data_IF_390666743830
#
_entry.id   IF_390666743830
#
_cell.length_a   1.000
_cell.length_b   1.000
_cell.length_c   1.000
_cell.angle_alpha   90.00
_cell.angle_beta   90.00
_cell.angle_gamma   90.00
#
_symmetry.space_group_name_H-M   'P 1'
#
loop_
_entity.id
_entity.type
_entity.pdbx_description
1 polymer ?
#
# COMPACT_ATOMS: atom_id res chain seq x y z
N UNK A 1 -23.85 -0.52 0.60
CA UNK A 1 -23.75 0.40 1.46
C UNK A 1 -22.09 1.27 1.45
N UNK A 2 -21.07 0.42 1.49
CA UNK A 2 -19.59 0.72 1.37
C UNK A 2 -19.76 1.35 0.14
N UNK A 3 -19.88 0.75 -0.99
CA UNK A 3 -19.82 1.83 -2.34
C UNK A 3 -20.29 3.04 -2.30
N UNK A 4 -21.86 3.04 -1.63
CA UNK A 4 -22.10 4.57 -1.82
C UNK A 4 -21.20 5.49 -1.18
N UNK A 5 -20.24 4.92 0.18
CA UNK A 5 -19.55 5.94 1.08
C UNK A 5 -18.13 6.33 0.36
N UNK A 6 -17.57 5.05 -0.15
CA UNK A 6 -16.82 5.19 -1.45
C UNK A 6 -16.93 6.42 -2.04
N UNK A 7 -18.15 6.59 -3.16
CA UNK A 7 -18.22 7.08 -4.48
C UNK A 7 -18.71 8.18 -3.90
N UNK A 8 -19.35 8.66 -2.77
CA UNK A 8 -20.19 10.10 -1.92
C UNK A 8 -18.73 11.06 -1.56
N UNK A 9 -17.76 10.02 -1.00
CA UNK A 9 -16.54 10.95 -0.60
C UNK A 9 -15.34 10.93 -1.70
N UNK A 10 -14.95 9.74 -2.62
CA UNK A 10 -14.15 10.09 -3.49
C UNK A 10 -14.58 10.64 -4.54
N UNK A 11 -15.41 11.05 -5.19
CA UNK A 11 -15.85 11.65 -6.23
C UNK A 11 -15.56 13.13 -6.03
N UNK A 12 -16.50 13.96 -5.25
CA UNK A 12 -16.04 15.31 -4.51
C UNK A 12 -14.91 15.34 -3.67
N UNK A 13 -14.39 14.15 -3.24
CA UNK A 13 -13.28 14.20 -2.33
C UNK A 13 -11.68 14.68 -3.70
N UNK A 14 -12.21 14.30 -4.94
CA UNK A 14 -11.12 14.58 -5.82
C UNK A 14 -10.80 16.26 -5.68
N UNK A 15 -11.46 16.82 -5.26
CA UNK A 15 -11.24 18.38 -5.01
C UNK A 15 -9.91 18.62 -4.10
N UNK A 16 -9.81 17.80 -3.14
CA UNK A 16 -8.10 17.66 -2.37
C UNK A 16 -6.71 18.14 -3.28
N UNK A 17 -7.04 17.53 -4.21
CA UNK A 17 -5.58 17.84 -5.30
C UNK A 17 -5.70 19.23 -6.00
N UNK A 18 -7.32 20.20 -5.99
CA UNK A 18 -7.31 21.12 -6.54
C UNK A 18 -6.90 22.74 -5.38
N UNK A 19 -6.61 21.92 -4.51
CA UNK A 19 -7.30 23.30 -3.31
C UNK A 19 -6.13 24.54 -3.48
N UNK A 20 -5.11 24.46 -3.78
CA UNK A 20 -3.58 25.22 -4.38
C UNK A 20 -3.24 25.32 -5.92
N UNK A 21 -4.82 25.44 -6.92
CA UNK A 21 -4.21 25.25 -7.96
C UNK A 21 -5.24 26.76 -8.64
N UNK A 22 -5.19 27.66 -7.97
CA UNK A 22 -6.42 28.39 -8.69
C UNK A 22 -7.67 28.48 -8.60
N UNK A 23 -8.28 27.13 -7.66
CA UNK A 23 -9.50 27.37 -7.56
C UNK A 23 -10.42 28.11 -6.91
N UNK A 24 -11.59 28.05 -6.48
CA UNK A 24 -12.40 28.94 -5.62
C UNK A 24 -12.67 28.56 -4.60
N UNK A 25 -12.54 29.31 -3.05
CA UNK A 25 -12.92 28.44 -1.72
C UNK A 25 -14.05 27.32 -1.91
N UNK A 26 -14.85 27.65 -2.24
CA UNK A 26 -15.89 26.60 -2.23
C UNK A 26 -15.08 25.18 -3.00
N UNK A 27 -14.40 25.13 -3.58
CA UNK A 27 -13.56 23.44 -3.92
C UNK A 27 -12.85 22.99 -2.68
N UNK A 28 -12.24 24.19 -1.54
CA UNK A 28 -11.38 24.01 -0.40
C UNK A 28 -12.31 23.13 0.25
N UNK A 29 -13.71 24.10 0.72
CA UNK A 29 -14.36 23.57 1.17
C UNK A 29 -15.16 22.24 1.46
N UNK A 30 -15.52 21.91 0.01
CA UNK A 30 -16.34 20.60 -0.54
C UNK A 30 -15.03 19.50 -0.57
N UNK A 31 -13.93 19.24 -0.98
CA UNK A 31 -12.86 18.59 -0.80
C UNK A 31 -12.03 18.56 0.34
N UNK A 32 -12.77 19.41 1.17
CA UNK A 32 -11.69 19.09 2.50
C UNK A 32 -12.93 17.97 3.32
N UNK A 33 -14.22 18.40 3.28
CA UNK A 33 -15.50 17.73 3.87
C UNK A 33 -15.20 16.31 3.13
N UNK A 34 -15.43 16.06 1.95
CA UNK A 34 -16.01 15.05 1.56
C UNK A 34 -14.73 13.56 1.39
N UNK A 35 -13.33 14.22 1.65
CA UNK A 35 -12.13 13.40 1.28
C UNK A 35 -11.84 12.86 2.91
N UNK A 36 -12.22 13.53 3.87
CA UNK A 36 -12.48 13.33 5.16
C UNK A 36 -13.25 12.25 5.45
N UNK A 37 -14.34 12.29 4.86
CA UNK A 37 -15.61 10.90 4.76
C UNK A 37 -15.06 10.01 3.94
N UNK A 38 -13.91 10.12 3.13
CA UNK A 38 -12.98 8.74 2.86
C UNK A 38 -12.56 7.94 3.72
N UNK A 39 -11.91 8.25 4.76
CA UNK A 39 -11.18 8.02 5.87
C UNK A 39 -12.42 7.19 7.03
N UNK A 40 -13.26 7.17 6.59
CA UNK A 40 -14.12 6.59 7.35
C UNK A 40 -14.26 5.00 6.84
N UNK A 41 -14.48 4.56 5.23
CA UNK A 41 -14.78 3.53 4.99
C UNK A 41 -13.44 2.35 5.20
N UNK A 42 -12.27 3.09 5.16
CA UNK A 42 -10.96 2.63 5.18
C UNK A 42 -10.97 1.87 6.80
N UNK A 43 -11.25 2.72 7.27
CA UNK A 43 -10.95 2.20 9.26
C UNK A 43 -12.34 1.13 9.26
N UNK A 44 -13.15 1.35 8.61
CA UNK A 44 -14.14 0.03 8.78
C UNK A 44 -13.32 -1.02 7.57
N UNK A 45 -12.63 -1.10 6.88
CA UNK A 45 -12.28 -2.17 6.20
C UNK A 45 -11.18 -2.74 6.57
N UNK A 46 -10.83 -2.23 7.78
CA UNK A 46 -9.28 -3.08 8.82
C UNK A 46 -10.22 -4.22 9.61
N UNK A 47 -11.36 -4.02 9.81
CA UNK A 47 -12.18 -4.52 10.93
C UNK A 47 -12.45 -5.74 10.30
N UNK A 48 -13.55 -5.22 8.97
CA UNK A 48 -13.75 -6.34 7.74
C UNK A 48 -12.32 -7.53 8.02
N UNK A 49 -11.38 -6.97 7.53
CA UNK A 49 -10.11 -7.99 6.81
C UNK A 49 -9.88 -9.14 8.33
N UNK A 50 -10.02 -7.92 9.84
CA UNK A 50 -9.30 -9.00 10.94
C UNK A 50 -10.34 -9.93 10.94
N UNK A 51 -11.38 -9.68 10.79
CA UNK A 51 -12.70 -10.37 10.81
C UNK A 51 -12.58 -11.67 9.68
N UNK A 52 -12.49 -11.83 8.27
CA UNK A 52 -11.91 -12.45 7.37
C UNK A 52 -10.95 -13.16 7.41
N UNK A 53 -10.11 -12.59 8.17
CA UNK A 53 -8.65 -13.65 8.64
C UNK A 53 -8.82 -14.66 9.74
N UNK A 54 -9.54 -14.45 10.72
CA UNK A 54 -10.23 -15.31 11.45
C UNK A 54 -10.85 -16.57 10.53
N UNK A 55 -12.27 -15.80 10.14
CA UNK A 55 -13.07 -16.80 8.93
C UNK A 55 -11.78 -17.29 8.14
N UNK A 56 -11.00 -17.17 7.87
CA UNK A 56 -10.13 -17.90 7.23
C UNK A 56 -9.37 -19.13 7.44
N UNK A 57 -9.24 -19.35 8.79
CA UNK A 57 -8.23 -20.34 9.38
C UNK A 57 -9.12 -21.88 9.53
N UNK A 58 -10.50 -21.53 9.56
CA UNK A 58 -11.08 -22.60 9.74
C UNK A 58 -11.57 -23.19 8.78
N UNK A 59 -11.25 -23.22 7.39
CA UNK A 59 -11.62 -24.32 6.14
C UNK A 59 -10.36 -25.18 5.30
N UNK A 60 -10.59 -26.22 5.10
CA UNK A 60 -9.10 -26.56 4.75
C UNK A 60 -8.67 -26.38 3.13
N UNK A 61 -9.79 -26.17 2.17
CA UNK A 61 -10.13 -25.47 0.92
C UNK A 61 -9.38 -23.60 1.18
N UNK A 62 -9.37 -23.33 2.48
CA UNK A 62 -8.94 -22.12 2.17
C UNK A 62 -7.31 -22.03 2.57
N UNK A 63 -6.95 -22.95 3.18
CA UNK A 63 -5.32 -23.00 3.20
C UNK A 63 -4.64 -23.03 2.31
N UNK A 64 -5.34 -23.44 0.54
CA UNK A 64 -4.75 -23.57 -0.67
C UNK A 64 -4.75 -22.55 -1.50
N UNK A 65 -5.78 -21.53 -0.44
CA UNK A 65 -5.53 -19.72 -1.31
C UNK A 65 -4.72 -19.27 0.11
N UNK A 66 -3.81 -19.61 0.73
CA UNK A 66 -3.49 -18.73 1.88
C UNK A 66 -2.37 -17.50 1.28
N UNK A 67 -1.47 -17.62 0.44
CA UNK A 67 -1.09 -16.60 -0.05
C UNK A 67 -1.81 -14.88 -0.90
N UNK A 68 -2.78 -15.57 -1.57
CA UNK A 68 -4.24 -14.38 -2.10
C UNK A 68 -4.84 -14.03 -0.99
N UNK A 69 -5.67 -14.85 -0.03
CA UNK A 69 -5.97 -13.99 1.13
C UNK A 69 -4.98 -13.13 2.08
N UNK A 70 -3.45 -13.65 2.10
CA UNK A 70 -2.35 -13.04 2.88
C UNK A 70 -2.26 -10.97 2.14
N UNK A 71 -2.33 -11.51 0.90
CA UNK A 71 -2.10 -10.01 -0.23
C UNK A 71 -3.73 -9.36 0.37
N UNK A 72 -4.73 -9.78 0.40
CA UNK A 72 -5.94 -9.15 0.66
C UNK A 72 -6.19 -8.65 2.21
N UNK A 73 -5.79 -9.10 2.85
CA UNK A 73 -5.30 -8.49 4.24
C UNK A 73 -4.07 -7.69 4.47
N UNK A 74 -2.95 -7.50 3.57
CA UNK A 74 -1.94 -6.47 3.66
C UNK A 74 -2.65 -5.39 2.81
N UNK A 75 -3.10 -5.45 1.79
CA UNK A 75 -4.03 -4.56 1.33
C UNK A 75 -5.05 -4.17 2.32
N UNK A 76 -5.75 -4.19 3.45
CA UNK A 76 -6.59 -3.64 4.45
C UNK A 76 -5.82 -3.02 5.04
N UNK A 77 -4.76 -3.56 5.28
CA UNK A 77 -3.72 -2.86 6.42
C UNK A 77 -2.72 -1.74 5.44
N UNK A 78 -2.46 -1.49 4.23
CA UNK A 78 -1.68 -0.35 3.47
C UNK A 78 -3.19 0.47 3.16
N UNK A 79 -4.47 0.18 3.13
CA UNK A 79 -5.48 1.05 3.11
C UNK A 79 -5.62 1.75 4.40
N UNK A 80 -5.35 1.54 5.55
CA UNK A 80 -5.36 2.22 7.16
C UNK A 80 -4.48 3.17 6.81
N UNK A 81 -3.48 2.30 6.93
CA UNK A 81 -2.18 3.06 7.24
C UNK A 81 -1.61 3.72 5.89
N UNK A 82 -1.44 3.60 4.61
CA UNK A 82 -0.98 4.39 3.66
C UNK A 82 -2.11 5.35 3.07
N UNK A 83 -3.28 4.57 2.82
CA UNK A 83 -4.26 5.80 2.56
C UNK A 83 -5.17 6.48 3.99
N UNK A 84 -5.20 5.97 4.76
CA UNK A 84 -6.01 6.65 5.95
C UNK A 84 -5.00 7.31 6.35
N UNK A 85 -3.96 6.87 7.33
CA UNK A 85 -3.04 7.84 8.17
C UNK A 85 -1.96 8.70 7.92
N UNK A 86 -1.71 8.20 6.63
CA UNK A 86 -1.04 9.16 5.91
C UNK A 86 -1.44 9.77 5.01
N UNK A 87 -2.39 9.63 4.40
CA UNK A 87 -3.21 10.39 3.44
C UNK A 87 -3.93 11.16 3.99
N UNK A 88 -4.52 11.28 5.59
CA UNK A 88 -5.33 12.07 6.15
C UNK A 88 -4.46 13.38 6.31
N UNK A 89 -2.73 12.72 6.73
CA UNK A 89 -2.11 13.54 6.97
C UNK A 89 -2.16 14.63 6.22
N UNK A 90 -1.81 14.35 5.02
CA UNK A 90 -1.71 15.45 4.39
C UNK A 90 -3.00 16.33 3.60
N UNK A 91 -3.83 15.78 4.21
CA UNK A 91 -5.65 16.16 3.69
C UNK A 91 -6.04 17.41 4.04
N UNK A 92 -6.54 17.78 5.19
CA UNK A 92 -6.39 19.06 5.65
C UNK A 92 -6.04 20.12 4.94
N UNK A 93 -6.76 21.48 4.58
CA UNK A 93 -6.17 22.40 3.77
C UNK A 93 -4.81 23.00 4.49
N UNK A 94 -5.40 23.15 5.62
CA UNK A 94 -3.84 23.88 6.46
C UNK A 94 -2.66 23.02 6.75
N UNK A 95 -2.53 21.77 6.54
CA UNK A 95 -1.68 21.13 6.09
C UNK A 95 -1.04 20.48 4.87
N UNK A 96 -2.19 20.63 3.91
CA UNK A 96 -1.44 20.64 3.04
C UNK A 96 -0.94 22.06 2.26
N UNK A 97 -1.55 23.17 2.92
CA UNK A 97 -0.91 24.38 2.61
C UNK A 97 0.78 24.53 3.10
N UNK A 98 1.36 23.61 3.86
CA UNK A 98 2.61 23.89 3.72
C UNK A 98 3.10 22.52 3.11
N UNK A 99 2.88 21.53 3.24
CA UNK A 99 2.93 20.21 2.76
C UNK A 99 3.03 19.88 1.32
N UNK A 100 2.33 20.56 0.34
CA UNK A 100 1.83 20.26 -0.81
C UNK A 100 3.15 19.94 -1.60
N UNK A 101 3.52 19.44 -2.37
CA UNK A 101 5.15 19.21 -2.90
C UNK A 101 6.03 18.49 -2.20
N UNK A 102 5.90 17.85 -0.64
CA UNK A 102 6.95 17.53 0.07
C UNK A 102 7.08 16.42 -0.02
N UNK A 103 8.33 15.51 0.32
CA UNK A 103 8.16 14.01 0.84
C UNK A 103 7.38 13.47 1.07
N UNK A 104 6.40 13.94 2.16
CA UNK A 104 5.03 13.59 2.26
C UNK A 104 4.03 13.11 1.29
N UNK A 105 3.94 13.89 0.23
CA UNK A 105 3.52 13.35 -0.85
C UNK A 105 3.68 11.96 -1.48
N UNK A 106 5.03 11.31 -1.96
CA UNK A 106 5.62 10.07 -2.22
C UNK A 106 5.34 9.47 -1.19
N UNK A 107 5.27 9.54 0.37
CA UNK A 107 4.86 8.98 1.10
C UNK A 107 3.97 8.14 1.82
N UNK A 108 3.10 8.89 1.41
CA UNK A 108 1.74 8.32 1.51
C UNK A 108 1.09 7.78 -0.06
N UNK A 109 2.18 8.22 -1.33
CA UNK A 109 1.79 8.10 -2.96
C UNK A 109 2.50 6.24 -3.03
N UNK A 110 3.39 5.90 -2.79
CA UNK A 110 3.98 4.79 -2.36
C UNK A 110 2.74 3.72 -1.42
N UNK A 111 2.44 3.86 -0.57
CA UNK A 111 1.89 3.25 0.64
C UNK A 111 0.59 3.13 0.38
N UNK A 112 -0.25 4.08 0.01
CA UNK A 112 -1.36 3.90 -0.90
C UNK A 112 -1.62 3.17 -2.43
N UNK A 113 -0.83 3.47 -3.20
CA UNK A 113 -0.87 3.01 -4.51
C UNK A 113 -0.24 1.61 -5.29
N UNK A 114 1.06 1.60 -3.98
CA UNK A 114 1.52 0.22 -4.00
C UNK A 114 0.78 -0.93 -3.17
N UNK A 115 1.11 -0.15 -2.09
CA UNK A 115 0.46 -1.32 -0.69
C UNK A 115 -0.82 -1.43 -0.90
N UNK A 116 -1.66 -0.77 -1.32
CA UNK A 116 -3.34 -0.98 -1.74
C UNK A 116 -3.52 -1.69 -3.17
N UNK A 117 -3.35 -0.60 -4.31
CA UNK A 117 -3.89 -1.31 -5.90
C UNK A 117 -2.47 -2.76 -6.09
N UNK A 118 -1.48 -2.07 -5.75
CA UNK A 118 -0.03 -3.31 -5.92
C UNK A 118 -0.41 -4.50 -5.39
N UNK A 119 -0.11 -4.59 -3.86
CA UNK A 119 -0.70 -5.76 -3.15
C UNK A 119 -2.59 -6.36 -3.96
N UNK A 120 -3.30 -5.79 -3.92
CA UNK A 120 -4.18 -5.95 -4.88
C UNK A 120 -4.18 -6.70 -6.17
N UNK A 121 -3.75 -6.10 -6.98
CA UNK A 121 -3.14 -6.53 -8.08
C UNK A 121 -2.59 -8.11 -7.84
N UNK A 122 -1.01 -7.95 -7.31
CA UNK A 122 -0.68 -9.41 -6.50
C UNK A 122 -1.82 -10.32 -6.12
N UNK A 123 -2.17 -9.99 -5.30
CA UNK A 123 -3.39 -11.20 -4.53
C UNK A 123 -4.20 -11.46 -5.59
N UNK A 124 -5.10 -10.99 -6.44
CA UNK A 124 -5.92 -11.70 -7.82
C UNK A 124 -5.05 -11.96 -9.03
N UNK A 125 -3.66 -11.52 -9.04
CA UNK A 125 -2.95 -12.82 -9.76
C UNK A 125 -2.76 -13.95 -9.26
N UNK A 126 -2.54 -14.22 -8.16
CA UNK A 126 -2.19 -15.16 -7.12
C UNK A 126 -3.37 -16.06 -6.88
N UNK A 127 -4.44 -15.61 -6.75
CA UNK A 127 -5.80 -16.01 -7.28
C UNK A 127 -6.30 -17.10 -8.74
N UNK A 128 -6.13 -16.44 -9.49
CA UNK A 128 -6.03 -16.95 -10.55
C UNK A 128 -5.36 -18.01 -11.23
N UNK A 129 -4.03 -17.73 -11.03
CA UNK A 129 -2.71 -18.70 -11.24
C UNK A 129 -2.94 -19.94 -10.23
N UNK A 130 -3.72 -19.90 -8.94
CA UNK A 130 -3.96 -20.67 -7.94
C UNK A 130 -5.33 -21.58 -8.84
N UNK A 131 -5.98 -21.00 -9.15
CA UNK A 131 -7.06 -21.73 -10.03
C UNK A 131 -6.17 -22.31 -11.38
N UNK A 132 -5.33 -22.26 -12.16
CA UNK A 132 -5.00 -22.77 -13.10
C UNK A 132 -3.95 -23.95 -12.79
N UNK A 133 -3.11 -23.68 -11.38
CA UNK A 133 -2.46 -24.79 -10.93
C UNK A 133 -2.79 -25.77 -9.74
N UNK A 134 -4.41 -25.40 -10.09
CA UNK A 134 -4.68 -26.27 -8.55
C UNK A 134 -4.60 -27.39 -8.47
N UNK A 135 -4.15 -28.54 -9.28
CA UNK A 135 -3.83 -30.29 -9.15
C UNK A 135 -2.55 -29.97 -8.13
N UNK A 136 -1.46 -29.28 -8.24
CA UNK A 136 -0.47 -29.28 -7.39
C UNK A 136 -0.41 -28.47 -5.98
N UNK A 137 0.33 -28.80 -4.45
CA UNK A 137 0.60 -27.54 -3.60
C UNK A 137 1.60 -26.70 -4.08
N UNK A 138 1.66 -25.73 -4.13
CA UNK A 138 2.54 -24.29 -4.22
C UNK A 138 3.71 -24.80 -3.04
N UNK A 139 5.05 -24.60 -3.44
CA UNK A 139 5.90 -24.12 -2.43
C UNK A 139 6.18 -23.13 -2.19
N UNK A 140 5.96 -22.78 -0.69
CA UNK A 140 6.05 -21.54 0.30
C UNK A 140 7.39 -20.80 0.10
N UNK A 141 8.23 -21.15 -0.15
CA UNK A 141 9.26 -20.41 0.33
C UNK A 141 9.53 -19.22 -0.78
N UNK A 142 9.75 -19.24 -2.01
CA UNK A 142 9.93 -17.86 -2.51
C UNK A 142 8.43 -17.17 -2.63
N UNK A 143 7.51 -17.37 -3.07
CA UNK A 143 6.37 -16.68 -2.57
C UNK A 143 5.97 -16.27 -0.69
N UNK A 144 6.67 -16.67 0.26
CA UNK A 144 6.85 -16.02 1.80
C UNK A 144 8.01 -15.02 1.55
N UNK A 145 8.95 -14.68 0.81
CA UNK A 145 9.97 -13.90 0.75
C UNK A 145 9.38 -12.86 -0.39
N UNK A 146 8.80 -13.09 -1.17
CA UNK A 146 8.31 -11.89 -1.68
C UNK A 146 7.00 -11.38 -1.27
N UNK A 147 6.23 -11.96 -0.53
CA UNK A 147 5.19 -11.19 0.60
C UNK A 147 5.75 -10.30 1.06
N UNK A 148 6.75 -11.02 2.00
CA UNK A 148 7.12 -10.49 3.52
C UNK A 148 8.39 -9.60 2.98
N UNK A 149 9.36 -9.75 1.99
CA UNK A 149 10.13 -8.63 1.79
C UNK A 149 9.37 -7.42 1.11
N UNK A 150 8.38 -7.56 0.19
CA UNK A 150 7.59 -6.42 -0.34
C UNK A 150 6.95 -5.48 0.38
N UNK A 151 6.33 -6.04 2.10
CA UNK A 151 5.57 -5.50 2.71
C UNK A 151 6.81 -4.84 3.13
N UNK A 152 7.60 -5.19 3.90
CA UNK A 152 8.93 -5.02 4.87
C UNK A 152 9.90 -3.83 4.23
N UNK A 153 9.63 -4.30 2.71
CA UNK A 153 10.69 -2.44 2.08
C UNK A 153 9.71 -1.73 1.44
N UNK A 154 8.55 -1.80 1.74
CA UNK A 154 7.67 -0.42 1.52
C UNK A 154 7.13 0.07 3.07
N UNK A 155 7.36 -0.62 3.97
CA UNK A 155 7.27 -0.28 5.28
C UNK A 155 8.93 0.86 5.50
N UNK A 156 9.95 -0.14 5.14
CA UNK A 156 11.43 0.54 5.90
C UNK A 156 11.07 2.04 4.93
N UNK A 157 11.13 1.60 3.92
CA UNK A 157 11.44 2.77 2.76
C UNK A 157 10.44 4.10 3.26
N UNK A 158 9.22 3.79 3.86
CA UNK A 158 8.53 4.76 3.96
C UNK A 158 8.95 5.81 5.20
N UNK A 159 9.06 4.65 6.40
CA UNK A 159 9.12 5.36 7.88
C UNK A 159 11.28 5.34 7.62
N UNK A 160 11.65 4.69 7.41
CA UNK A 160 13.48 5.34 7.92
C UNK A 160 13.81 6.48 6.60
N UNK A 161 13.22 6.39 5.48
CA UNK A 161 13.42 7.76 4.56
C UNK A 161 12.39 8.89 3.76
N UNK A 162 11.52 8.03 3.81
CA UNK A 162 10.47 9.32 3.14
C UNK A 162 9.83 10.22 4.19
N UNK A 163 9.33 9.55 5.60
CA UNK A 163 8.31 10.36 6.41
C UNK A 163 9.32 11.16 7.35
N UNK A 164 10.20 10.64 7.62
CA UNK A 164 11.76 11.88 8.71
C UNK A 164 12.19 12.84 7.50
N UNK A 165 12.58 12.33 6.03
CA UNK A 165 12.25 13.62 5.43
C UNK A 165 11.45 14.45 4.79
N UNK A 166 10.82 13.55 5.00
CA UNK A 166 9.17 14.56 4.70
C UNK A 166 8.58 15.73 6.06
N UNK A 167 8.56 15.12 6.85
CA UNK A 167 8.84 16.09 8.54
C UNK A 167 9.66 17.01 8.51
N UNK A 168 10.85 17.01 8.38
CA UNK A 168 12.40 18.04 7.95
C UNK A 168 11.64 18.84 7.25
N UNK A 169 11.00 18.29 6.00
CA UNK A 169 10.80 19.75 4.75
C UNK A 169 9.27 20.66 5.47
N UNK A 170 8.56 19.98 6.10
CA UNK A 170 7.45 20.69 6.73
C UNK A 170 7.36 21.14 7.59
N UNK A 171 8.32 21.18 8.27
CA UNK A 171 8.72 22.02 9.78
C UNK A 171 9.63 22.93 9.04
N UNK A 172 10.49 23.03 7.87
CA UNK A 172 11.03 24.03 7.19
C UNK A 172 10.18 25.21 6.57
N UNK A 173 9.21 24.20 5.53
CA UNK A 173 8.24 25.06 4.86
C UNK A 173 7.35 26.00 6.20
N UNK A 174 7.13 25.39 6.93
CA UNK A 174 6.55 26.13 8.08
C UNK A 174 6.80 27.07 8.65
N UNK A 175 8.43 26.89 8.42
CA UNK A 175 9.08 28.12 9.79
C UNK A 175 9.77 29.19 8.69
N UNK A 176 10.30 28.86 7.32
CA UNK A 176 11.08 29.47 6.45
C UNK A 176 10.27 29.81 4.92
N UNK A 177 9.37 29.15 4.88
CA UNK A 177 8.60 28.97 3.34
C UNK A 177 8.92 27.59 2.83
N UNK A 178 8.01 27.41 1.71
CA UNK A 178 8.03 26.09 0.20
C UNK A 178 9.61 26.12 -0.25
N UNK A 179 9.64 27.56 -0.36
CA UNK A 179 11.00 28.12 -1.51
C UNK A 179 12.20 27.32 -0.59
N UNK A 180 12.56 27.04 0.81
CA UNK A 180 13.42 27.20 1.48
C UNK A 180 13.49 25.79 1.55
N UNK A 181 11.96 25.26 1.87
CA UNK A 181 12.05 23.64 2.37
C UNK A 181 12.65 22.75 0.32
N UNK A 182 12.56 23.40 0.00
CA UNK A 182 12.87 22.90 -1.60
C UNK A 182 14.13 23.29 -2.10
N UNK A 183 14.96 24.09 -1.35
CA UNK A 183 15.97 24.53 -2.06
C UNK A 183 16.91 23.54 -1.92
N UNK A 184 18.39 23.97 -2.74
CA UNK A 184 19.52 23.21 -2.78
C UNK A 184 20.16 23.18 -1.65
N UNK A 185 20.13 24.17 -0.48
CA UNK A 185 20.52 24.52 1.08
C UNK A 185 20.18 23.71 1.43
N UNK A 186 18.56 23.29 1.86
CA UNK A 186 18.39 22.48 2.60
C UNK A 186 18.43 21.11 2.26
N UNK A 187 18.17 20.81 1.19
CA UNK A 187 18.26 19.25 0.52
C UNK A 187 19.78 18.68 0.68
N UNK A 188 20.62 19.69 0.74
CA UNK A 188 22.14 19.21 0.40
C UNK A 188 22.48 19.45 1.77
N UNK A 189 21.81 19.04 2.81
CA UNK A 189 22.23 18.55 4.49
C UNK A 189 22.49 17.52 4.89
N UNK A 190 23.83 17.52 5.32
CA UNK A 190 24.47 16.33 5.34
C UNK A 190 23.39 14.88 6.05
N UNK A 191 22.64 15.70 6.90
CA UNK A 191 21.41 14.74 7.81
C UNK A 191 20.46 14.37 6.76
N UNK A 192 20.01 15.33 5.46
CA UNK A 192 19.08 15.13 4.51
C UNK A 192 19.78 13.68 3.62
N UNK A 193 21.10 14.08 3.23
CA UNK A 193 21.54 12.75 2.45
C UNK A 193 21.44 11.59 3.30
N UNK A 194 21.64 11.81 4.03
CA UNK A 194 22.22 10.61 5.09
C UNK A 194 20.24 9.48 5.45
N UNK A 195 19.21 10.46 5.48
CA UNK A 195 17.89 10.00 5.22
C UNK A 195 17.99 9.61 3.79
N UNK A 196 18.30 10.37 2.89
CA UNK A 196 18.14 9.95 1.23
C UNK A 196 18.78 8.39 1.29
N UNK A 197 20.19 8.70 1.50
CA UNK A 197 20.89 6.76 1.26
C UNK A 197 20.31 5.84 2.26
N UNK A 198 19.51 6.13 3.37
CA UNK A 198 18.67 4.87 4.23
C UNK A 198 17.42 3.94 3.32
N UNK A 199 17.21 5.04 2.67
CA UNK A 199 16.05 4.66 1.56
C UNK A 199 16.25 3.20 0.78
N UNK A 200 17.96 3.45 0.58
CA UNK A 200 18.55 2.26 -0.47
C UNK A 200 18.11 0.60 0.19
N UNK A 201 18.37 1.13 1.51
CA UNK A 201 17.63 -0.40 2.41
C UNK A 201 16.47 -0.89 2.39
N UNK A 202 15.39 0.04 2.47
CA UNK A 202 13.96 -0.90 1.77
C UNK A 202 13.22 -0.86 0.46
N UNK A 203 14.20 0.01 -0.25
CA UNK A 203 14.30 -0.78 -2.10
C UNK A 203 15.23 -1.51 -2.17
N UNK A 204 15.92 -2.22 -1.41
CA UNK A 204 16.51 -3.63 -1.74
C UNK A 204 15.61 -4.65 -1.47
N UNK A 205 15.50 -4.46 -0.47
CA UNK A 205 14.58 -5.50 0.19
C UNK A 205 13.43 -5.56 -0.68
N UNK A 206 12.59 -5.07 -0.89
CA UNK A 206 11.04 -4.58 -1.93
C UNK A 206 11.73 -4.90 -3.29
N UNK A 207 13.30 -4.46 -4.04
CA UNK A 207 13.14 -5.54 -4.96
C UNK A 207 13.57 -6.59 -4.91
N UNK A 208 13.89 -7.23 -4.20
CA UNK A 208 14.16 -8.65 -3.60
C UNK A 208 12.88 -9.50 -3.67
N UNK A 209 11.81 -8.72 -2.60
CA UNK A 209 10.58 -9.52 -2.90
C UNK A 209 9.83 -9.61 -4.39
N UNK A 210 10.28 -8.08 -4.84
CA UNK A 210 10.02 -8.47 -6.42
C UNK A 210 10.21 -9.57 -7.45
N UNK A 211 11.30 -9.20 -6.98
CA UNK A 211 12.61 -10.32 -8.01
C UNK A 211 11.71 -12.00 -7.58
N UNK A 212 11.96 -11.93 -6.08
CA UNK A 212 11.36 -13.59 -5.53
C UNK A 212 9.76 -13.84 -6.28
N UNK A 213 8.94 -12.70 -6.64
CA UNK A 213 7.52 -12.87 -6.87
C UNK A 213 7.60 -13.45 -8.47
N UNK A 214 8.20 -13.21 -9.20
CA UNK A 214 8.32 -12.98 -10.42
C UNK A 214 9.50 -14.92 -10.84
N UNK A 215 10.22 -14.73 -10.05
CA UNK A 215 10.98 -16.06 -10.00
C UNK A 215 9.67 -16.98 -9.58
N UNK A 216 9.29 -17.03 -8.47
CA UNK A 216 7.70 -17.92 -7.89
C UNK A 216 7.09 -18.20 -9.50
N UNK A 217 6.47 -16.83 -9.90
CA UNK A 217 5.48 -17.26 -11.27
C UNK A 217 5.87 -18.21 -12.63
N UNK A 218 7.48 -17.55 -12.79
CA UNK A 218 7.90 -18.45 -13.80
C UNK A 218 8.30 -19.82 -13.39
N UNK A 219 8.62 -20.20 -12.14
CA UNK A 219 8.30 -21.53 -11.49
C UNK A 219 6.96 -22.17 -11.43
N UNK A 220 6.20 -21.36 -11.60
CA UNK A 220 4.53 -22.37 -11.97
C UNK A 220 4.41 -22.77 -12.92
N UNK A 221 5.62 -22.20 -14.32
CA UNK A 221 5.25 -22.82 -15.52
C UNK A 221 5.91 -23.76 -15.58
N UNK A 222 7.05 -23.41 -15.24
CA UNK A 222 8.59 -24.48 -15.16
C UNK A 222 8.40 -25.48 -14.34
N UNK A 223 7.46 -25.17 -13.31
CA UNK A 223 7.31 -26.48 -12.20
C UNK A 223 8.21 -26.59 -11.26
N UNK A 224 8.98 -25.66 -10.98
CA UNK A 224 9.71 -25.89 -9.67
C UNK A 224 9.17 -25.57 -8.29
N UNK A 225 7.86 -24.10 -8.68
CA UNK A 225 7.40 -23.74 -7.49
C UNK A 225 6.17 -25.12 -7.39
N UNK A 226 6.43 -25.65 -7.45
CA UNK A 226 4.81 -26.91 -7.69
C UNK A 226 5.80 -28.22 -6.89
N UNK A 227 5.41 -28.59 -5.75
CA UNK A 227 5.14 -29.56 -5.39
C UNK A 227 4.51 -30.79 -6.08
N UNK A 228 4.79 -31.19 -6.71
CA UNK A 228 4.61 -33.05 -7.47
C UNK A 228 3.91 -33.93 -7.17
N UNK A 229 4.61 -34.22 -5.79
CA UNK A 229 4.19 -35.30 -4.48
C UNK A 229 2.96 -34.80 -3.62
N UNK A 230 2.29 -33.82 -3.85
CA UNK A 230 1.36 -33.42 -2.86
C UNK A 230 0.21 -33.44 -4.06
N UNK A 231 -0.70 -33.72 -4.57
CA UNK A 231 -2.47 -33.52 -4.74
C UNK A 231 -2.67 -32.81 -3.68
N UNK A 232 -3.18 -31.40 -4.51
CA UNK A 232 -4.04 -30.36 -3.85
C UNK A 232 -5.76 -30.78 -4.05
N UNK A 233 -5.98 -31.31 -3.59
CA UNK A 233 -7.38 -32.37 -3.15
C UNK A 233 -8.87 -30.77 -3.36
N UNK A 234 -8.30 -29.43 -3.57
CA UNK A 234 -9.05 -28.11 -3.96
C UNK A 234 -10.75 -29.04 -4.19
N UNK A 235 -10.26 -29.05 -5.54
CA UNK A 235 -11.42 -29.43 -6.57
C UNK A 235 -12.22 -30.66 -6.32
N UNK A 236 -11.93 -31.09 -5.08
CA UNK A 236 -13.32 -32.40 -4.56
C UNK A 236 -14.32 -31.15 -3.82
N UNK A 237 -13.74 -29.98 -2.96
CA UNK A 237 -14.58 -29.66 -2.05
C UNK A 237 -14.86 -27.82 -2.43
N UNK A 238 -14.73 -27.23 -3.33
CA UNK A 238 -15.66 -26.01 -3.82
C UNK A 238 -16.85 -26.88 -3.45
N UNK A 239 -17.67 -25.80 -2.41
CA UNK A 239 -19.43 -25.72 -2.46
C UNK A 239 -19.83 -25.57 -3.71
N UNK A 240 -20.70 -26.31 -3.92
CA UNK A 240 -21.98 -25.90 -5.19
C UNK A 240 -22.50 -24.56 -5.04
#
# INVERSE_FOLDING_TARGET
FSTIVFLTGGIIGTFHHLYFSGTPTAVIALGASFSALEVVPLVLMGFEAFHNLTLSRSTPWVKAYKWPIYSLISVAFWNLVGAGIFGFLINPPIALYYMQGLNTTPLHGHTALFGVYGMLGIGLMLFVLKGLTGKYAWKDRYIKIAFWSINIGLLLMALISLLPVGIAQSIASIKHGLWFARSAEFLQQDYMEVLRWLRVIGDTIFGIGCLALAWFVIGLKTGWSLDKQVEDHTEEHFPE
#
